data_IF_327780029776
#
_entry.id   IF_327780029776
#
_cell.length_a   1.000
_cell.length_b   1.000
_cell.length_c   1.000
_cell.angle_alpha   90.00
_cell.angle_beta   90.00
_cell.angle_gamma   90.00
#
_symmetry.space_group_name_H-M   'P 1'
#
loop_
_entity.id
_entity.type
_entity.pdbx_description
1 polymer ?
#
# COMPACT_ATOMS: atom_id res chain seq x y z
N UNK A 1 -2.13 -7.94 22.20
CA UNK A 1 -2.52 -6.81 22.23
C UNK A 1 -1.80 -5.47 22.77
N UNK A 2 -1.43 -4.29 21.82
CA UNK A 2 -0.28 -3.43 22.68
C UNK A 2 -0.86 -2.73 23.79
N UNK A 3 -0.52 -2.95 24.95
CA UNK A 3 -0.70 -2.21 26.30
C UNK A 3 -1.04 -0.52 26.29
N UNK A 4 0.05 -0.23 25.59
CA UNK A 4 0.50 1.05 25.42
C UNK A 4 0.95 1.57 24.14
N UNK A 5 0.12 2.40 23.02
CA UNK A 5 0.46 3.49 22.19
C UNK A 5 1.15 4.30 22.54
N UNK A 6 2.16 4.37 21.51
CA UNK A 6 3.30 5.71 21.45
C UNK A 6 2.21 6.90 20.48
N UNK A 7 2.22 8.04 21.16
CA UNK A 7 1.00 9.23 21.23
C UNK A 7 0.81 9.77 19.76
N UNK A 8 3.07 9.21 18.91
CA UNK A 8 3.28 10.15 18.02
C UNK A 8 3.22 9.22 16.91
N UNK A 9 3.06 8.00 17.52
CA UNK A 9 3.05 6.56 16.66
C UNK A 9 1.72 5.51 16.86
N UNK A 10 1.02 6.08 16.30
CA UNK A 10 -0.56 5.09 16.90
C UNK A 10 -0.14 3.92 16.93
N UNK A 11 0.49 3.60 15.35
CA UNK A 11 0.28 1.91 15.12
C UNK A 11 1.57 1.06 16.28
N UNK A 12 2.50 1.81 16.99
CA UNK A 12 3.45 1.45 17.55
C UNK A 12 3.21 1.39 19.15
N UNK A 13 3.69 0.57 19.99
CA UNK A 13 3.57 0.94 21.57
C UNK A 13 4.48 1.61 22.10
N UNK A 14 4.55 2.67 23.32
CA UNK A 14 5.36 3.39 23.66
C UNK A 14 6.81 2.62 24.23
N UNK A 15 6.87 1.57 24.10
CA UNK A 15 8.21 0.70 23.85
C UNK A 15 9.14 1.06 23.00
N UNK A 16 8.31 1.72 21.51
CA UNK A 16 9.00 2.30 20.25
C UNK A 16 9.06 3.58 19.95
N UNK A 17 9.99 4.31 19.34
CA UNK A 17 10.23 5.41 18.81
C UNK A 17 10.92 5.90 17.34
N UNK A 18 10.56 6.44 16.60
CA UNK A 18 11.49 6.80 15.38
C UNK A 18 12.45 7.67 15.81
N UNK A 19 13.84 7.19 15.13
CA UNK A 19 14.78 8.48 15.17
C UNK A 19 15.25 8.42 13.32
N UNK A 20 16.07 9.43 13.31
CA UNK A 20 16.72 9.31 11.92
C UNK A 20 18.13 9.64 11.90
N UNK A 21 18.79 8.61 11.02
CA UNK A 21 20.40 9.03 10.34
C UNK A 21 20.58 8.86 9.17
N UNK A 22 21.32 9.88 8.93
CA UNK A 22 21.65 9.83 7.22
C UNK A 22 21.66 8.78 6.51
N UNK A 23 22.49 7.81 7.40
CA UNK A 23 22.61 6.68 6.65
C UNK A 23 21.50 5.25 6.67
N UNK A 24 20.65 5.59 7.72
CA UNK A 24 19.18 4.72 7.88
C UNK A 24 17.79 5.51 7.86
N UNK A 25 18.08 6.24 7.33
CA UNK A 25 16.64 7.73 7.24
C UNK A 25 16.38 7.32 8.00
N UNK A 26 14.38 7.40 8.39
CA UNK A 26 13.75 7.27 9.27
C UNK A 26 14.27 5.63 9.78
N UNK A 27 14.17 5.44 11.19
CA UNK A 27 13.97 4.21 11.39
C UNK A 27 13.90 3.94 12.90
N UNK A 28 13.09 2.95 14.02
CA UNK A 28 12.50 2.94 14.55
C UNK A 28 13.76 1.99 15.79
N UNK A 29 13.85 2.29 17.19
CA UNK A 29 14.51 2.16 18.05
C UNK A 29 13.31 1.96 18.94
N UNK A 30 13.86 1.17 19.89
CA UNK A 30 13.81 0.41 21.55
C UNK A 30 14.04 1.66 22.08
N UNK A 31 12.98 2.18 23.13
CA UNK A 31 13.40 3.21 24.43
C UNK A 31 13.00 2.55 25.76
N UNK A 32 12.99 1.52 25.47
CA UNK A 32 13.08 0.42 27.01
C UNK A 32 13.67 -1.17 26.16
N UNK A 33 13.26 -2.28 27.62
CA UNK A 33 13.61 -3.39 27.39
C UNK A 33 12.36 -3.65 26.95
N UNK A 34 12.30 -4.70 25.75
CA UNK A 34 10.93 -5.49 25.24
C UNK A 34 11.65 -7.19 25.63
N UNK A 35 10.46 -7.57 25.77
CA UNK A 35 10.77 -8.79 26.46
C UNK A 35 10.23 -9.77 25.07
N UNK A 36 10.29 -11.10 24.94
CA UNK A 36 10.23 -11.53 23.88
C UNK A 36 8.95 -12.17 23.71
N UNK A 37 8.42 -12.15 22.89
CA UNK A 37 6.97 -12.19 22.39
C UNK A 37 5.46 -10.83 22.12
N UNK A 38 6.56 -9.98 22.60
CA UNK A 38 5.78 -8.69 23.13
C UNK A 38 5.30 -7.78 21.93
N UNK A 39 4.26 -7.90 21.87
CA UNK A 39 3.51 -7.30 20.48
C UNK A 39 3.98 -5.64 20.53
N UNK A 40 5.24 -5.25 19.88
CA UNK A 40 5.27 -3.60 19.72
C UNK A 40 4.96 -2.83 18.58
N UNK A 41 4.40 -3.15 17.57
CA UNK A 41 3.44 -2.72 16.38
C UNK A 41 2.60 -3.19 15.76
N UNK A 42 1.61 -2.61 15.71
CA UNK A 42 -0.14 -3.42 14.45
C UNK A 42 -0.30 -2.10 13.84
N UNK A 43 -0.20 -2.74 12.62
CA UNK A 43 -0.82 -1.52 11.29
C UNK A 43 -1.55 -1.97 10.75
N UNK A 44 -2.34 -1.08 10.23
CA UNK A 44 -3.73 -1.54 9.22
C UNK A 44 -3.10 -0.91 8.00
N UNK A 45 -2.95 -1.89 6.93
CA UNK A 45 -2.70 -1.71 5.50
C UNK A 45 -3.66 0.13 5.14
N UNK A 46 -2.96 0.59 4.29
CA UNK A 46 -3.44 1.95 3.18
C UNK A 46 -3.98 1.28 2.22
N UNK A 47 -2.70 -0.08 1.95
CA UNK A 47 -3.43 -0.53 0.27
C UNK A 47 -3.57 -1.64 0.68
N UNK A 48 -4.32 -2.72 0.38
CA UNK A 48 -3.86 -4.42 -0.03
C UNK A 48 -4.47 -4.90 -1.60
N UNK A 49 -3.41 -5.14 -2.58
CA UNK A 49 -3.67 -5.79 -3.69
C UNK A 49 -3.45 -7.62 -3.68
N UNK A 50 -4.67 -8.25 -4.00
CA UNK A 50 -4.67 -9.44 -4.64
C UNK A 50 -3.33 -9.62 -5.39
N UNK A 51 -2.49 -11.06 -5.98
CA UNK A 51 -2.31 -11.60 -6.91
C UNK A 51 -3.15 -11.52 -7.82
N UNK A 52 -3.34 -11.23 -9.32
CA UNK A 52 -4.16 -10.94 -10.09
C UNK A 52 -3.78 -11.66 -11.24
N UNK A 53 -2.40 -12.73 -11.28
CA UNK A 53 -2.05 -13.62 -12.27
C UNK A 53 -1.97 -15.48 -12.04
N UNK A 54 -2.52 -15.33 -10.60
CA UNK A 54 -2.60 -16.38 -9.81
C UNK A 54 -4.19 -16.72 -9.80
N UNK A 55 -4.33 -17.72 -10.52
CA UNK A 55 -6.16 -17.75 -10.45
C UNK A 55 -6.85 -18.53 -9.44
N UNK A 56 -6.05 -19.04 -8.86
CA UNK A 56 -6.51 -19.82 -7.23
C UNK A 56 -6.41 -18.47 -6.35
N UNK A 57 -5.96 -17.58 -6.40
CA UNK A 57 -5.69 -16.33 -5.53
C UNK A 57 -6.75 -15.27 -6.03
N UNK A 58 -6.90 -15.13 -7.32
CA UNK A 58 -7.86 -14.17 -8.06
C UNK A 58 -9.61 -14.46 -7.59
N UNK A 59 -9.65 -15.77 -7.79
CA UNK A 59 -10.79 -16.53 -7.36
C UNK A 59 -11.78 -17.06 -5.62
N UNK A 60 -10.48 -17.08 -4.84
CA UNK A 60 -10.71 -17.45 -4.00
C UNK A 60 -10.11 -16.49 -2.42
N UNK A 61 -9.76 -15.43 -2.55
CA UNK A 61 -9.04 -14.45 -1.87
C UNK A 61 -9.45 -12.94 -1.93
N UNK A 62 -10.37 -12.32 -1.00
CA UNK A 62 -11.28 -11.49 -1.09
C UNK A 62 -9.95 -9.94 -1.52
N UNK A 63 -10.08 -9.53 -2.37
CA UNK A 63 -9.85 -8.12 -2.56
C UNK A 63 -9.75 -7.07 -1.98
N UNK A 64 -10.24 -7.03 -0.81
CA UNK A 64 -10.12 -5.76 0.01
C UNK A 64 -9.41 -6.29 1.60
N UNK A 65 -9.55 -7.44 1.85
CA UNK A 65 -8.90 -7.85 3.35
C UNK A 65 -8.02 -9.15 3.17
N UNK A 66 -7.87 -9.34 1.94
CA UNK A 66 -7.19 -10.97 1.49
C UNK A 66 -7.92 -12.12 2.52
N UNK A 67 -8.71 -12.15 2.76
CA UNK A 67 -9.46 -13.13 3.66
C UNK A 67 -9.73 -14.30 2.52
N UNK A 68 -9.02 -15.52 2.44
CA UNK A 68 -9.70 -16.87 1.97
C UNK A 68 -11.03 -17.10 1.67
N UNK A 69 -11.99 -17.20 0.83
CA UNK A 69 -13.48 -17.19 1.25
C UNK A 69 -13.84 -18.39 0.32
N UNK A 70 -14.16 -19.53 0.65
CA UNK A 70 -14.79 -20.40 0.02
C UNK A 70 -16.02 -20.36 -1.10
N UNK A 71 -16.42 -19.63 -0.77
CA UNK A 71 -17.97 -18.60 -1.23
C UNK A 71 -17.84 -17.36 -1.66
N UNK A 72 -17.10 -17.10 -2.62
CA UNK A 72 -16.44 -15.88 -2.87
C UNK A 72 -18.38 -15.39 -3.61
N UNK A 73 -18.29 -13.83 -3.39
CA UNK A 73 -19.15 -13.00 -3.53
C UNK A 73 -18.39 -12.81 -5.04
N UNK A 74 -18.65 -12.92 -6.67
CA UNK A 74 -18.15 -11.79 -7.56
C UNK A 74 -18.48 -10.12 -7.69
N UNK A 75 -17.80 -10.05 -8.39
CA UNK A 75 -17.83 -8.30 -9.24
C UNK A 75 -18.71 -8.40 -10.08
N UNK A 76 -19.71 -7.91 -9.99
CA UNK A 76 -20.94 -7.61 -11.20
C UNK A 76 -20.24 -7.31 -12.36
N UNK A 77 -19.20 -6.97 -12.43
CA UNK A 77 -19.01 -6.38 -13.72
C UNK A 77 -17.25 -6.73 -14.41
N UNK A 78 -16.79 -7.49 -13.54
CA UNK A 78 -15.53 -8.24 -14.23
C UNK A 78 -15.31 -9.73 -13.18
N UNK A 79 -14.26 -10.80 -13.83
CA UNK A 79 -14.06 -11.89 -13.00
C UNK A 79 -12.49 -11.87 -12.48
N UNK A 80 -11.92 -10.65 -12.22
CA UNK A 80 -10.69 -10.43 -11.78
C UNK A 80 -10.52 -10.41 -10.24
N UNK A 81 -11.33 -10.07 -9.75
CA UNK A 81 -11.97 -10.13 -8.10
C UNK A 81 -12.98 -10.58 -7.62
N UNK A 82 -13.16 -10.81 -6.08
CA UNK A 82 -13.78 -11.69 -5.57
C UNK A 82 -14.27 -11.15 -3.90
N UNK A 83 -15.06 -11.65 -3.30
CA UNK A 83 -15.33 -10.46 -2.24
C UNK A 83 -15.69 -11.89 -1.10
N UNK A 84 -15.37 -11.54 0.45
CA UNK A 84 -15.80 -12.48 1.25
C UNK A 84 -16.71 -12.34 2.14
N UNK A 85 -17.63 -11.12 1.58
CA UNK A 85 -18.98 -10.92 2.45
C UNK A 85 -19.61 -9.30 1.51
N UNK A 86 -20.82 -9.02 1.81
CA UNK A 86 -21.60 -8.02 1.18
C UNK A 86 -20.74 -6.83 1.64
N UNK A 87 -20.52 -6.68 2.71
CA UNK A 87 -19.48 -5.90 3.85
C UNK A 87 -18.33 -5.22 2.56
N UNK A 88 -17.68 -5.91 2.52
CA UNK A 88 -16.34 -6.29 1.20
C UNK A 88 -16.45 -5.67 0.17
N UNK A 89 -17.38 -6.22 -0.54
CA UNK A 89 -18.74 -6.10 -1.84
C UNK A 89 -18.67 -4.93 -1.90
N UNK A 90 -19.39 -3.99 -0.66
CA UNK A 90 -19.94 -3.14 -0.51
C UNK A 90 -18.87 -2.25 -0.74
N UNK A 91 -17.83 -2.15 0.50
CA UNK A 91 -16.82 -1.10 1.19
C UNK A 91 -15.74 -1.25 -0.47
N UNK A 92 -15.05 -2.51 -1.67
CA UNK A 92 -14.19 -2.59 -2.16
C UNK A 92 -14.85 -1.61 -3.44
N UNK A 93 -16.01 -1.70 -4.01
CA UNK A 93 -16.93 -1.53 -5.17
C UNK A 93 -16.89 0.04 -4.86
N UNK A 94 -17.49 1.00 -3.15
CA UNK A 94 -17.24 2.54 -3.33
C UNK A 94 -15.50 2.76 -3.19
N UNK A 95 -14.95 1.97 -2.25
CA UNK A 95 -13.25 2.95 -2.27
C UNK A 95 -12.58 2.99 -3.14
N UNK A 96 -12.24 2.16 -4.62
CA UNK A 96 -11.40 1.56 -5.18
C UNK A 96 -11.66 0.88 -6.33
N UNK A 97 -12.44 -0.29 -6.41
CA UNK A 97 -12.90 -1.37 -7.41
C UNK A 97 -13.40 -0.82 -8.46
N UNK A 98 -14.82 0.40 -8.07
CA UNK A 98 -15.44 0.81 -9.60
C UNK A 98 -14.29 1.59 -10.30
N UNK A 99 -13.11 2.00 -10.05
CA UNK A 99 -12.28 2.94 -10.86
C UNK A 99 -11.10 2.14 -11.43
N UNK A 100 -11.20 1.17 -10.54
CA UNK A 100 -9.57 -0.07 -11.53
C UNK A 100 -9.91 -1.05 -12.12
N UNK A 101 -11.30 -1.41 -11.88
CA UNK A 101 -12.72 -2.71 -12.38
C UNK A 101 -11.91 -3.24 -13.83
N UNK A 102 -12.51 -2.21 -15.13
CA UNK A 102 -12.09 -2.59 -16.06
C UNK A 102 -10.73 -2.53 -16.42
N UNK A 103 -9.68 -2.17 -15.94
CA UNK A 103 -7.98 -2.07 -15.99
C UNK A 103 -7.51 -3.02 -15.59
N UNK A 104 -8.50 -4.12 -14.58
CA UNK A 104 -7.33 -5.24 -14.02
C UNK A 104 -7.30 -6.55 -15.06
N UNK A 105 -8.22 -6.23 -16.41
CA UNK A 105 -7.65 -7.51 -17.05
C UNK A 105 -6.17 -6.71 -17.54
N UNK A 106 -5.97 -5.68 -18.10
CA UNK A 106 -4.95 -5.52 -18.77
C UNK A 106 -4.01 -5.63 -17.93
N UNK A 107 -3.99 -4.89 -16.55
CA UNK A 107 -2.97 -4.89 -15.60
C UNK A 107 -2.48 -6.41 -15.43
N UNK A 108 -3.45 -7.43 -15.48
CA UNK A 108 -2.96 -8.69 -14.93
C UNK A 108 -2.37 -9.14 -16.33
N UNK A 109 -2.83 -8.94 -17.50
CA UNK A 109 -1.62 -9.34 -18.74
C UNK A 109 -0.22 -8.60 -18.73
N UNK A 110 -0.15 -7.66 -18.59
CA UNK A 110 1.09 -6.77 -18.70
C UNK A 110 2.03 -7.52 -17.56
N UNK A 111 1.26 -8.32 -16.86
CA UNK A 111 2.13 -9.21 -15.52
C UNK A 111 3.33 -8.47 -15.38
N UNK A 112 3.24 -7.27 -14.76
CA UNK A 112 3.82 -6.43 -13.68
C UNK A 112 2.98 -6.10 -12.23
N UNK A 113 3.88 -6.71 -11.38
CA UNK A 113 3.81 -7.13 -10.10
C UNK A 113 3.28 -5.83 -9.28
N UNK A 114 3.71 -4.78 -8.85
CA UNK A 114 3.56 -3.65 -8.13
C UNK A 114 2.67 -2.84 -9.02
N UNK A 115 1.82 -2.58 -10.52
CA UNK A 115 1.10 -2.19 -11.15
C UNK A 115 0.06 -2.14 -10.19
N UNK A 116 -0.88 -3.05 -10.08
CA UNK A 116 -2.03 -3.23 -9.39
C UNK A 116 -1.97 -2.78 -7.89
N UNK A 117 -0.63 -2.93 -7.24
CA UNK A 117 -1.09 -2.02 -5.90
C UNK A 117 -0.49 -0.38 -6.08
N UNK A 118 0.11 -0.19 -7.16
CA UNK A 118 0.33 1.29 -7.17
C UNK A 118 -1.15 1.88 -7.89
N UNK A 119 -1.68 1.47 -9.43
CA UNK A 119 -2.91 1.27 -9.21
C UNK A 119 -3.71 1.82 -8.34
N UNK A 120 -4.04 0.47 -7.03
CA UNK A 120 -4.82 0.57 -6.06
C UNK A 120 -4.53 1.48 -5.19
N UNK A 121 -3.09 2.25 -4.56
CA UNK A 121 -2.83 3.48 -4.06
C UNK A 121 -3.26 4.32 -5.05
N UNK A 122 -3.95 4.92 -6.24
CA UNK A 122 -4.23 5.61 -6.78
C UNK A 122 -5.56 5.77 -6.94
N UNK A 123 -6.30 5.06 -6.92
CA UNK A 123 -7.81 4.66 -7.54
C UNK A 123 -8.50 5.18 -5.50
N UNK A 124 -7.82 4.11 -4.44
CA UNK A 124 -8.14 4.47 -3.15
C UNK A 124 -8.18 6.30 -2.91
N UNK A 125 -6.91 6.47 -3.20
CA UNK A 125 -6.68 7.91 -3.06
C UNK A 125 -7.43 8.86 -3.75
N UNK A 126 -7.69 8.40 -4.82
CA UNK A 126 -8.60 9.52 -6.07
C UNK A 126 -8.15 10.71 -6.36
N UNK A 127 -8.33 11.07 -7.56
CA UNK A 127 -7.32 11.74 -8.45
C UNK A 127 -7.61 13.28 -7.72
N UNK A 128 -9.20 13.53 -6.86
CA UNK A 128 -9.09 14.85 -6.13
C UNK A 128 -8.55 15.02 -5.05
N UNK A 129 -8.06 14.08 -4.34
CA UNK A 129 -7.72 13.90 -3.04
C UNK A 129 -5.73 14.01 -3.11
N UNK A 130 -5.57 13.66 -4.27
CA UNK A 130 -3.86 13.69 -4.96
C UNK A 130 -4.01 15.21 -5.29
N UNK A 131 -4.80 15.77 -6.26
CA UNK A 131 -4.79 17.15 -6.70
C UNK A 131 -4.62 17.99 -5.48
N UNK A 132 -5.81 17.84 -4.89
CA UNK A 132 -6.03 18.63 -3.51
C UNK A 132 -4.69 18.80 -3.07
N UNK A 133 -3.58 18.41 -2.69
CA UNK A 133 -2.69 17.71 -1.55
C UNK A 133 -1.13 17.95 -2.26
N UNK A 134 -1.25 17.28 -3.32
CA UNK A 134 0.12 17.53 -4.19
C UNK A 134 1.22 18.99 -4.33
N UNK A 135 0.57 19.76 -3.96
CA UNK A 135 1.67 20.82 -4.44
C UNK A 135 1.92 21.56 -2.65
N UNK A 136 0.95 20.62 -1.52
CA UNK A 136 1.29 20.98 -0.04
C UNK A 136 2.38 20.01 0.04
N UNK A 137 1.85 18.85 -0.52
CA UNK A 137 3.15 17.79 -0.18
C UNK A 137 4.53 17.58 -0.80
N UNK A 138 4.82 18.45 -2.12
CA UNK A 138 5.99 18.85 -2.37
C UNK A 138 6.90 20.03 -1.84
N UNK A 139 5.80 20.98 -0.95
CA UNK A 139 6.27 21.57 -0.13
C UNK A 139 6.81 21.23 0.91
N UNK A 140 6.21 20.45 1.60
CA UNK A 140 6.73 19.63 2.31
C UNK A 140 8.35 18.86 2.77
N UNK A 141 8.17 17.65 1.11
CA UNK A 141 9.23 17.96 1.16
C UNK A 141 10.50 18.34 1.14
N UNK A 142 10.19 19.60 0.72
CA UNK A 142 11.57 20.88 0.70
C UNK A 142 11.92 20.95 2.07
N UNK A 143 11.28 21.57 3.11
CA UNK A 143 10.83 22.51 4.13
C UNK A 143 10.98 21.65 5.37
N UNK A 144 10.01 20.31 5.43
CA UNK A 144 9.72 19.39 6.62
C UNK A 144 11.47 18.78 6.83
N UNK A 145 12.23 18.66 7.76
CA UNK A 145 13.05 17.90 7.99
C UNK A 145 12.91 16.31 7.90
N UNK A 146 14.11 15.21 7.43
CA UNK A 146 13.37 14.35 6.81
C UNK A 146 12.73 13.17 7.89
N UNK A 147 13.28 13.76 9.08
CA UNK A 147 12.47 12.85 10.41
C UNK A 147 10.96 13.20 10.49
N UNK A 148 10.62 14.59 10.10
CA UNK A 148 9.02 14.97 10.40
C UNK A 148 8.25 14.32 8.89
N UNK A 149 8.85 13.74 8.02
CA UNK A 149 8.05 13.57 6.74
C UNK A 149 6.97 13.01 7.39
N UNK A 150 5.38 13.13 6.76
CA UNK A 150 4.40 11.79 7.22
C UNK A 150 3.86 12.66 8.49
N UNK A 151 4.52 13.30 9.14
CA UNK A 151 3.69 13.70 10.58
C UNK A 151 3.00 14.76 10.00
N UNK A 152 1.67 14.52 10.88
CA UNK A 152 0.72 16.22 10.98
C UNK A 152 0.87 17.02 11.85
N UNK A 153 0.15 18.14 11.89
CA UNK A 153 0.55 19.30 12.91
C UNK A 153 0.04 19.21 14.11
N UNK A 154 -0.51 18.24 14.45
CA UNK A 154 -0.45 17.61 16.10
C UNK A 154 0.97 16.53 16.28
N UNK A 155 1.75 16.23 15.21
CA UNK A 155 2.98 15.43 15.61
C UNK A 155 2.91 14.11 15.88
N UNK A 156 1.67 13.52 14.89
CA UNK A 156 1.23 12.29 15.01
C UNK A 156 1.70 11.59 13.42
N UNK A 157 2.23 10.37 13.16
CA UNK A 157 2.17 9.26 11.70
C UNK A 157 1.34 8.36 11.70
N UNK A 158 0.10 9.08 10.80
CA UNK A 158 -0.93 8.84 10.87
C UNK A 158 -0.90 7.35 9.48
N UNK A 159 -0.66 6.58 9.92
CA UNK A 159 -0.64 5.42 8.84
C UNK A 159 -1.92 5.44 8.09
N UNK A 160 -2.42 5.48 8.47
CA UNK A 160 -4.22 5.78 7.44
C UNK A 160 -4.02 7.14 6.30
N UNK A 161 -3.00 7.91 6.48
CA UNK A 161 -3.43 8.99 5.79
C UNK A 161 -2.58 9.39 4.69
N UNK A 162 -2.62 9.75 3.85
CA UNK A 162 -2.34 9.60 2.30
C UNK A 162 -0.98 10.42 2.40
N UNK A 163 -0.55 11.66 3.42
CA UNK A 163 0.51 12.14 3.67
C UNK A 163 2.05 11.03 3.83
N UNK A 164 1.51 10.17 4.95
CA UNK A 164 2.40 9.31 5.15
C UNK A 164 2.70 8.55 4.08
N UNK A 165 1.90 7.74 3.40
CA UNK A 165 2.10 6.65 2.03
C UNK A 165 2.92 8.06 1.15
N UNK A 166 2.22 8.89 1.23
CA UNK A 166 3.38 9.95 -0.50
C UNK A 166 4.79 10.24 0.21
N UNK A 167 4.79 10.47 1.51
CA UNK A 167 6.50 10.68 1.64
C UNK A 167 7.18 9.13 2.13
N UNK A 168 7.11 7.68 2.15
CA UNK A 168 7.37 6.64 1.84
C UNK A 168 8.88 7.02 0.96
N UNK A 169 9.92 6.37 1.48
CA UNK A 169 10.75 6.65 1.20
C UNK A 169 11.56 6.05 -0.88
N UNK A 170 11.48 6.70 -1.26
CA UNK A 170 11.29 5.94 -2.55
C UNK A 170 13.28 5.77 -3.14
N UNK A 171 14.11 5.93 -2.74
CA UNK A 171 15.32 5.99 -2.62
C UNK A 171 15.83 6.47 -4.24
N UNK A 172 15.53 7.15 -4.64
CA UNK A 172 16.10 8.24 -5.91
C UNK A 172 17.34 8.22 -6.40
N UNK A 173 18.28 8.26 -5.11
CA UNK A 173 19.76 8.56 -5.32
C UNK A 173 20.58 7.14 -5.36
N UNK A 174 19.89 6.29 -4.68
CA UNK A 174 20.26 5.17 -4.89
C UNK A 174 20.27 4.24 -6.02
N UNK A 175 19.13 4.49 -7.03
CA UNK A 175 18.85 3.33 -8.30
C UNK A 175 19.77 4.26 -9.34
N UNK A 176 19.69 3.36 -10.38
CA UNK A 176 20.37 3.55 -11.67
C UNK A 176 19.14 4.03 -12.30
N UNK A 177 20.14 5.32 -13.45
CA UNK A 177 19.68 5.62 -14.50
C UNK A 177 18.10 5.06 -14.93
N UNK A 178 18.68 3.28 -15.66
CA UNK A 178 17.81 2.78 -16.34
C UNK A 178 16.50 1.97 -15.53
N UNK A 179 16.53 2.34 -14.02
CA UNK A 179 15.45 1.92 -12.96
C UNK A 179 14.73 2.81 -12.98
N UNK A 180 15.31 4.19 -12.69
CA UNK A 180 14.54 6.02 -13.07
C UNK A 180 13.88 5.58 -14.64
N UNK A 181 14.28 5.31 -15.52
CA UNK A 181 13.65 5.63 -17.17
C UNK A 181 12.34 4.27 -16.84
N UNK A 182 12.61 3.06 -16.30
CA UNK A 182 12.00 1.82 -16.26
C UNK A 182 10.05 2.86 -15.39
N UNK A 183 10.53 2.80 -14.27
CA UNK A 183 9.74 3.58 -13.52
C UNK A 183 8.83 4.93 -14.04
N UNK A 184 9.57 5.65 -14.66
CA UNK A 184 9.05 7.14 -15.88
C UNK A 184 7.82 6.14 -17.02
N UNK A 185 8.68 5.47 -17.40
CA UNK A 185 7.55 4.48 -18.70
C UNK A 185 6.37 3.66 -17.90
N UNK A 186 6.70 3.37 -16.90
CA UNK A 186 5.68 2.56 -15.64
C UNK A 186 4.52 3.05 -15.19
N UNK A 187 5.04 4.42 -15.29
CA UNK A 187 4.05 5.57 -14.58
C UNK A 187 3.41 5.87 -15.94
N UNK A 188 3.95 5.97 -16.88
CA UNK A 188 3.21 6.60 -18.50
C UNK A 188 2.08 5.79 -18.66
N UNK A 189 2.03 4.18 -18.19
CA UNK A 189 1.30 3.30 -19.00
C UNK A 189 0.50 3.21 -17.85
N UNK A 190 0.42 3.51 -16.13
CA UNK A 190 -0.39 3.23 -15.64
C UNK A 190 -1.48 4.85 -15.38
N UNK A 191 -0.74 5.96 -15.99
CA UNK A 191 -1.64 6.95 -16.00
C UNK A 191 -2.28 7.15 -17.43
N UNK A 192 -2.24 6.33 -18.66
CA UNK A 192 -2.49 6.02 -20.14
C UNK A 192 -3.69 5.43 -19.87
N UNK A 193 -3.92 4.17 -18.74
CA UNK A 193 -5.17 3.40 -18.22
C UNK A 193 -5.62 4.13 -17.90
N UNK A 194 -5.82 5.00 -16.84
CA UNK A 194 -6.29 5.82 -15.83
C UNK A 194 -7.15 7.05 -17.02
N UNK A 195 -6.60 7.27 -17.65
CA UNK A 195 -7.09 8.24 -18.99
C UNK A 195 -7.97 7.46 -19.76
N UNK A 196 -7.78 6.24 -20.11
CA UNK A 196 -8.91 5.36 -20.71
C UNK A 196 -10.09 4.78 -20.15
N UNK A 197 -10.06 4.79 -18.27
CA UNK A 197 -11.04 4.06 -17.83
C UNK A 197 -12.50 4.94 -17.30
N UNK A 198 -11.79 6.35 -17.66
CA UNK A 198 -13.26 7.03 -17.89
C UNK A 198 -13.58 7.52 -16.08
N UNK A 199 -12.84 6.84 -15.18
CA UNK A 199 -13.41 7.11 -14.07
C UNK A 199 -12.32 7.72 -13.15
N UNK A 200 -11.03 8.10 -12.87
CA UNK A 200 -10.75 8.33 -12.23
C UNK A 200 -9.96 9.93 -12.23
N UNK A 201 -10.44 10.42 -13.68
CA UNK A 201 -10.38 11.96 -13.81
C UNK A 201 -11.77 12.69 -13.87
N UNK A 202 -11.74 13.00 -12.12
CA UNK A 202 -13.09 13.70 -12.00
C UNK A 202 -12.75 14.93 -11.53
N UNK A 203 -13.98 15.69 -11.83
CA UNK A 203 -13.92 17.62 -10.87
C UNK A 203 -14.66 16.56 -9.74
N UNK A 204 -14.45 18.06 -8.38
CA UNK A 204 -14.84 18.19 -6.97
C UNK A 204 -15.97 17.66 -6.60
N UNK A 205 -16.85 17.79 -8.18
CA UNK A 205 -18.30 16.79 -7.69
C UNK A 205 -18.57 15.59 -8.32
N UNK A 206 -17.59 15.08 -8.26
CA UNK A 206 -17.97 13.66 -9.28
C UNK A 206 -17.84 13.43 -10.55
N UNK A 207 -17.47 14.64 -11.42
CA UNK A 207 -18.36 14.67 -12.68
C UNK A 207 -17.08 13.97 -13.16
N UNK A 208 -17.10 12.93 -14.17
CA UNK A 208 -15.74 12.44 -15.44
C UNK A 208 -15.39 13.95 -16.15
N UNK A 209 -13.95 14.04 -16.23
CA UNK A 209 -13.42 15.10 -17.07
C UNK A 209 -12.33 14.29 -17.34
N UNK A 210 -11.64 15.24 -18.46
CA UNK A 210 -10.81 14.58 -19.60
C UNK A 210 -9.86 15.60 -18.75
N UNK A 211 -8.63 15.08 -18.36
CA UNK A 211 -7.44 15.59 -17.60
C UNK A 211 -6.74 16.71 -18.54
N UNK A 212 -6.30 17.65 -17.74
CA UNK A 212 -5.21 18.97 -18.39
C UNK A 212 -3.92 18.42 -18.69
N UNK A 213 -3.13 18.93 -18.99
CA UNK A 213 -1.86 18.94 -19.16
C UNK A 213 -1.16 18.54 -17.72
N UNK A 214 -1.68 19.42 -16.92
CA UNK A 214 -1.48 19.81 -15.26
C UNK A 214 -1.92 18.65 -14.14
N UNK A 215 -2.91 18.37 -14.67
CA UNK A 215 -3.44 16.79 -13.91
C UNK A 215 -2.87 16.16 -14.40
N UNK A 216 -2.40 15.73 -16.12
CA UNK A 216 -1.26 14.47 -16.06
C UNK A 216 -0.20 14.87 -15.17
N UNK A 217 0.22 15.72 -15.48
CA UNK A 217 1.53 16.13 -14.21
C UNK A 217 1.49 15.58 -13.06
N UNK A 218 0.52 16.05 -12.50
CA UNK A 218 0.30 15.87 -10.82
C UNK A 218 0.10 14.32 -11.19
N UNK A 219 -0.98 13.53 -11.92
CA UNK A 219 -1.03 12.42 -11.47
C UNK A 219 0.24 11.54 -11.99
N UNK A 220 1.01 11.21 -12.80
CA UNK A 220 2.06 11.16 -13.12
C UNK A 220 2.99 11.20 -12.04
N UNK A 221 3.33 12.28 -11.57
CA UNK A 221 4.08 12.69 -10.57
C UNK A 221 4.14 12.07 -9.16
N UNK A 222 2.43 11.63 -8.78
CA UNK A 222 2.12 11.00 -7.46
C UNK A 222 2.26 9.09 -8.07
N UNK A 223 1.76 9.10 -9.31
CA UNK A 223 2.39 7.67 -9.81
C UNK A 223 3.91 7.03 -9.44
N UNK A 224 4.72 8.04 -9.89
CA UNK A 224 6.04 7.91 -9.97
C UNK A 224 6.43 7.72 -8.29
N UNK A 225 6.03 8.47 -7.53
CA UNK A 225 6.39 8.36 -6.60
C UNK A 225 6.13 7.18 -5.57
N UNK A 226 4.60 6.88 -5.81
CA UNK A 226 4.23 5.48 -5.32
C UNK A 226 5.43 4.01 -5.72
N UNK A 227 5.25 4.33 -7.06
CA UNK A 227 6.20 3.50 -8.04
C UNK A 227 7.61 3.12 -7.20
N UNK A 228 8.18 3.99 -7.06
CA UNK A 228 9.54 4.03 -6.42
C UNK A 228 9.68 3.51 -4.78
N UNK A 229 8.64 3.79 -3.98
CA UNK A 229 8.61 3.86 -2.77
C UNK A 229 7.73 2.32 -2.62
N UNK A 230 6.78 1.82 -3.23
CA UNK A 230 6.15 0.32 -3.16
C UNK A 230 7.36 -0.52 -3.47
N UNK A 231 8.46 -0.28 -4.43
CA UNK A 231 9.77 -1.45 -4.45
C UNK A 231 10.60 -1.50 -3.14
N UNK A 232 10.73 -0.69 -1.84
CA UNK A 232 11.20 -0.97 -0.70
C UNK A 232 10.31 -0.84 0.41
N UNK A 233 9.04 -0.54 0.16
CA UNK A 233 8.27 -0.07 1.26
C UNK A 233 7.00 -1.01 1.51
N UNK A 234 6.62 -1.97 0.25
CA UNK A 234 5.47 -2.80 0.46
C UNK A 234 6.20 -4.13 1.10
N UNK A 235 5.20 -4.81 1.49
CA UNK A 235 5.21 -6.41 2.28
C UNK A 235 4.17 -7.31 1.26
N UNK A 236 5.14 -8.30 1.13
CA UNK A 236 4.34 -9.54 0.77
C UNK A 236 3.73 -9.81 1.79
N UNK A 237 2.16 -10.54 1.59
CA UNK A 237 1.14 -11.20 2.28
C UNK A 237 1.21 -12.68 1.73
N UNK A 238 1.50 -13.62 2.49
CA UNK A 238 1.31 -15.14 2.57
C UNK A 238 -0.04 -15.76 3.00
N UNK A 239 -0.27 -16.68 2.84
CA UNK A 239 -1.12 -17.69 3.88
C UNK A 239 -0.04 -18.88 4.15
N UNK A 240 0.04 -19.33 4.96
CA UNK A 240 0.08 -20.69 5.19
C UNK A 240 -0.34 -22.24 5.26
N UNK A 241 -0.22 -22.33 4.21
CA UNK A 241 -1.33 -24.02 4.38
C UNK A 241 -0.58 -24.97 4.77
N UNK A 242 -0.94 -25.97 5.71
CA UNK A 242 -0.67 -26.69 6.84
C UNK A 242 -1.40 -28.19 6.70
N UNK A 243 -0.61 -29.38 6.38
CA UNK A 243 -1.23 -30.64 6.85
C UNK A 243 -1.86 -30.65 7.92
N UNK A 244 -2.96 -30.83 8.39
CA UNK A 244 -3.11 -31.25 9.94
C UNK A 244 -2.44 -32.57 10.30
N UNK A 245 -2.31 -33.53 9.54
CA UNK A 245 -1.82 -34.81 9.61
C UNK A 245 -0.45 -34.70 9.77
N UNK A 246 0.38 -33.83 9.09
CA UNK A 246 1.27 -33.52 8.85
C UNK A 246 2.19 -32.41 9.24
N UNK A 247 2.34 -31.83 10.57
CA UNK A 247 2.84 -30.03 10.49
C UNK A 247 3.92 -29.98 10.10
N UNK A 248 4.51 -30.55 9.17
CA UNK A 248 5.81 -30.50 8.45
C UNK A 248 5.53 -30.24 7.16
N UNK A 249 4.84 -30.95 7.02
CA UNK A 249 3.93 -30.73 5.41
C UNK A 249 3.11 -29.04 4.94
N UNK A 250 3.69 -28.09 5.23
CA UNK A 250 3.18 -27.02 4.95
C UNK A 250 3.86 -26.18 3.74
N UNK A 251 2.98 -25.56 2.68
CA UNK A 251 3.63 -24.47 2.20
C UNK A 251 2.84 -23.16 2.25
N UNK A 252 3.94 -22.29 2.01
CA UNK A 252 3.57 -20.59 2.31
C UNK A 252 3.08 -19.92 0.64
N UNK A 253 1.91 -19.53 0.37
CA UNK A 253 1.36 -19.17 -0.73
C UNK A 253 1.38 -17.38 -0.78
N UNK A 254 2.05 -16.67 -1.44
CA UNK A 254 1.99 -15.37 -1.80
C UNK A 254 0.41 -15.30 -2.06
N UNK A 255 -0.75 -14.02 -1.40
CA UNK A 255 -1.92 -14.19 -1.70
C UNK A 255 -1.73 -12.76 -2.14
N UNK A 256 -1.08 -12.02 -2.39
CA UNK A 256 -1.21 -10.32 -2.20
C UNK A 256 0.02 -9.54 -1.33
N UNK A 257 0.01 -8.17 -2.00
CA UNK A 257 1.08 -6.82 -1.19
C UNK A 257 -0.15 -6.46 -0.46
N UNK A 258 0.91 -5.24 0.56
CA UNK A 258 0.48 -4.31 0.83
C UNK A 258 1.08 -3.62 1.44
N UNK A 259 0.64 -2.02 1.11
CA UNK A 259 0.96 -0.83 1.59
C UNK A 259 1.09 -0.53 3.36
N UNK A 260 2.21 -0.80 4.22
CA UNK A 260 2.02 -0.34 5.36
C UNK A 260 2.87 1.00 6.01
N UNK A 261 1.97 2.10 6.14
CA UNK A 261 3.10 2.95 6.32
C UNK A 261 3.86 3.20 7.58
N UNK A 262 3.21 2.86 8.71
CA UNK A 262 4.45 2.65 9.74
C UNK A 262 5.17 1.82 9.81
N UNK A 263 4.77 0.27 9.52
CA UNK A 263 5.67 -0.80 9.47
C UNK A 263 6.90 -1.15 8.60
N UNK A 264 6.53 0.46 7.27
CA UNK A 264 7.84 0.39 6.57
C UNK A 264 8.72 1.42 7.03
N UNK A 265 8.51 1.70 8.14
CA UNK A 265 9.58 2.30 9.02
C UNK A 265 10.52 1.31 9.85
N UNK A 266 10.39 -0.19 9.83
CA UNK A 266 11.10 -1.07 10.10
C UNK A 266 11.90 -1.15 9.32
N UNK A 267 13.26 -0.98 9.33
CA UNK A 267 14.41 -1.16 8.27
C UNK A 267 14.84 -2.58 8.25
N UNK A 268 14.85 -3.25 7.54
CA UNK A 268 15.84 -4.43 7.01
C UNK A 268 16.68 -4.95 8.05
N UNK A 269 17.08 -6.11 8.59
CA UNK A 269 18.15 -6.68 9.43
C UNK A 269 18.48 -8.08 8.90
N UNK A 270 20.10 -8.03 8.61
CA UNK A 270 20.10 -9.32 8.37
C UNK A 270 20.18 -10.69 9.88
N UNK A 271 20.29 -10.08 10.80
CA UNK A 271 20.29 -10.43 11.92
C UNK A 271 19.01 -9.77 13.31
N UNK A 272 17.51 -10.44 12.99
CA UNK A 272 16.03 -8.97 12.96
C UNK A 272 16.04 -9.89 14.44
N UNK A 273 15.53 -8.65 15.51
CA UNK A 273 15.28 -9.20 16.87
C UNK A 273 14.14 -9.06 17.12
N UNK A 274 13.84 -8.70 15.97
CA UNK A 274 11.60 -8.82 16.09
C UNK A 274 11.05 -9.45 14.28
N UNK A 275 9.88 -10.22 14.64
CA UNK A 275 9.31 -10.77 13.65
C UNK A 275 7.66 -10.22 13.39
N UNK A 276 7.81 -9.70 11.51
CA UNK A 276 6.33 -8.85 11.81
C UNK A 276 5.53 -10.36 10.74
N UNK A 277 4.47 -10.71 11.42
CA UNK A 277 2.93 -11.53 11.38
C UNK A 277 1.97 -11.05 10.65
N UNK A 278 1.60 -11.08 9.74
CA UNK A 278 0.23 -11.21 9.27
C UNK A 278 -0.71 -11.81 9.84
N UNK A 279 -1.85 -11.32 10.65
CA UNK A 279 -2.86 -11.92 11.04
C UNK A 279 -4.25 -11.66 9.96
N UNK A 280 -4.90 -12.82 9.07
CA UNK A 280 -6.21 -12.95 8.91
C UNK A 280 -7.21 -12.32 9.91
N UNK A 281 -8.11 -11.30 9.46
CA UNK A 281 -9.48 -11.46 10.23
C UNK A 281 -10.45 -12.41 9.45
N UNK A 282 -9.81 -13.89 9.89
CA UNK A 282 -10.88 -15.06 10.08
C UNK A 282 -11.93 -14.80 11.35
N UNK A 283 -13.17 -13.93 9.79
CA UNK A 283 -14.47 -14.42 11.15
C UNK A 283 -14.61 -15.67 11.34
#
# INVERSE_FOLDING_TARGET
>A
QILKLNPSFPSFSDGITARYSKHKGRHIVATRDIRPGELIAADKAYSTCNILDDEDVVHTICCVCLARTPTPLPCPQCTMVVFCSESCKSSGLSDFHETECSLLTTVAALGVPHFAEVLRILTKTTFNIIRKRFRALQIEREVKSPDLLGFNQASVYDSSSYETVYHLVGNLQERSVLDIIKSCSEAYIIIDLLRQCDKFFTNENGQIQSPSKDDLIIAGSACLTHLLSTFCNSFELGEYLVNVDDIEDYSLTNIGRGTFPSLALLNHSCNPSAMILSYGTTN
#
